data_IF_069191607141
#
_entry.id   IF_069191607141
#
_cell.length_a   1.000
_cell.length_b   1.000
_cell.length_c   1.000
_cell.angle_alpha   90.00
_cell.angle_beta   90.00
_cell.angle_gamma   90.00
#
_symmetry.space_group_name_H-M   'P 1'
#
loop_
_entity.id
_entity.type
_entity.pdbx_description
1 polymer ?
#
# COMPACT_ATOMS: atom_id res chain seq x y z
N UNK A 1 -5.37 9.00 12.55
CA UNK A 1 -4.58 7.80 11.79
C UNK A 1 -3.33 8.39 11.21
N UNK A 2 -3.69 9.31 10.35
CA UNK A 2 -2.45 9.54 9.44
C UNK A 2 -1.55 10.39 9.82
N UNK A 3 -1.42 11.25 11.10
CA UNK A 3 -0.52 11.75 11.64
C UNK A 3 0.52 11.06 12.62
N UNK A 4 0.60 9.75 12.55
CA UNK A 4 1.04 9.16 13.84
C UNK A 4 1.54 7.55 12.70
N UNK A 5 1.81 7.58 11.13
CA UNK A 5 1.82 6.70 10.32
C UNK A 5 3.20 6.96 9.89
N UNK A 6 4.69 6.31 9.69
CA UNK A 6 5.49 6.62 8.32
C UNK A 6 5.07 5.93 7.40
N UNK A 7 4.09 4.95 6.96
CA UNK A 7 3.75 4.52 5.66
C UNK A 7 2.57 4.32 6.01
N UNK A 8 1.46 3.97 4.23
CA UNK A 8 0.27 3.52 4.11
C UNK A 8 0.25 2.60 3.38
N UNK A 9 -0.92 1.20 3.79
CA UNK A 9 -1.16 0.15 2.39
C UNK A 9 -2.21 0.31 2.15
N UNK A 10 -2.37 0.83 0.38
CA UNK A 10 -3.13 0.44 -0.36
C UNK A 10 -3.36 -0.83 -0.95
N UNK A 11 -4.91 -1.16 -0.14
CA UNK A 11 -5.25 -2.09 -0.44
C UNK A 11 -6.48 -2.25 -1.78
N UNK A 12 -6.64 -2.73 -3.24
CA UNK A 12 -7.81 -2.63 -4.01
C UNK A 12 -7.99 -4.35 -4.64
N UNK A 13 -9.10 -3.84 -4.88
CA UNK A 13 -9.25 -5.15 -5.11
C UNK A 13 -8.93 -5.61 -6.83
N UNK A 14 -8.74 -6.99 -7.17
CA UNK A 14 -8.46 -7.02 -8.72
C UNK A 14 -9.25 -7.02 -9.70
N UNK A 15 -10.90 -6.69 -9.21
CA UNK A 15 -11.29 -6.98 -10.16
C UNK A 15 -12.25 -5.55 -10.21
N UNK A 16 -12.36 -4.77 -9.08
CA UNK A 16 -13.20 -3.44 -8.77
C UNK A 16 -12.41 -2.07 -9.21
N UNK A 17 -11.06 -2.52 -8.78
CA UNK A 17 -9.66 -0.96 -9.03
C UNK A 17 -10.06 -0.25 -7.97
N UNK A 18 -9.96 0.96 -7.93
CA UNK A 18 -9.85 1.98 -7.17
C UNK A 18 -11.04 2.86 -6.69
N UNK A 19 -11.51 2.41 -5.42
CA UNK A 19 -13.28 3.03 -5.60
C UNK A 19 -12.44 4.82 -5.00
N UNK A 20 -13.55 5.89 -5.58
CA UNK A 20 -13.41 6.80 -5.32
C UNK A 20 -13.13 7.43 -3.96
N UNK A 21 -14.13 6.21 -2.69
CA UNK A 21 -13.73 6.98 -1.60
C UNK A 21 -12.42 6.88 -0.89
N UNK A 22 -11.54 5.59 -1.37
CA UNK A 22 -9.92 5.67 -1.17
C UNK A 22 -8.77 6.90 -1.47
N UNK A 23 -9.35 8.06 -3.17
CA UNK A 23 -9.02 8.86 -3.29
C UNK A 23 -8.47 9.96 -2.51
N UNK A 24 -9.55 10.34 -1.20
CA UNK A 24 -9.10 11.27 -0.45
C UNK A 24 -8.13 11.15 0.08
N UNK A 25 -8.20 9.73 0.93
CA UNK A 25 -7.26 9.25 2.13
C UNK A 25 -6.02 9.11 1.44
N UNK A 26 -5.95 8.71 0.37
CA UNK A 26 -4.27 8.83 -0.53
C UNK A 26 -3.74 10.14 -0.86
N UNK A 27 -5.02 10.85 -0.93
CA UNK A 27 -4.05 11.92 -1.34
C UNK A 27 -3.26 12.77 -0.21
N UNK A 28 -3.88 12.64 0.83
CA UNK A 28 -3.37 13.02 2.05
C UNK A 28 -2.35 12.49 2.84
N UNK A 29 -2.18 11.19 2.36
CA UNK A 29 -0.88 10.33 2.72
C UNK A 29 -0.15 10.59 1.49
N UNK A 30 0.06 11.13 0.58
CA UNK A 30 0.90 11.57 -0.69
C UNK A 30 1.26 13.10 -0.29
N UNK A 31 0.16 14.03 -0.05
CA UNK A 31 0.90 15.37 0.61
C UNK A 31 1.69 14.87 1.78
N UNK A 32 1.40 14.15 2.84
CA UNK A 32 2.24 13.59 3.70
C UNK A 32 3.42 13.33 3.59
N UNK A 33 3.87 13.39 2.09
CA UNK A 33 4.89 12.33 1.61
C UNK A 33 5.13 10.95 2.66
N UNK A 34 3.90 10.14 2.50
CA UNK A 34 4.37 8.73 3.41
C UNK A 34 3.91 7.61 2.08
N UNK A 35 5.21 6.97 2.56
CA UNK A 35 5.49 5.86 1.41
C UNK A 35 3.75 4.83 1.42
N UNK A 36 3.82 4.31 0.17
CA UNK A 36 3.11 3.55 -0.03
C UNK A 36 3.23 2.88 -0.65
N UNK A 37 2.80 1.44 -0.51
CA UNK A 37 2.77 -0.35 -0.57
C UNK A 37 1.27 -0.50 -1.48
N UNK A 38 1.27 -1.29 -2.16
CA UNK A 38 0.24 -1.04 -3.06
C UNK A 38 -0.20 -3.01 -2.88
N UNK A 39 -1.06 -2.92 -2.47
CA UNK A 39 -1.70 -4.61 -2.71
C UNK A 39 -3.37 -5.02 -3.32
N UNK A 40 -2.72 -5.74 -4.42
CA UNK A 40 -3.89 -5.92 -5.23
C UNK A 40 -4.46 -7.38 -4.98
N UNK A 41 -5.57 -7.23 -4.30
CA UNK A 41 -6.22 -9.02 -3.59
C UNK A 41 -7.39 -9.03 -4.15
N UNK A 42 -7.78 -10.47 -3.94
CA UNK A 42 -8.64 -11.13 -4.57
C UNK A 42 -8.09 -11.73 -5.84
N UNK A 43 -6.74 -12.04 -5.95
CA UNK A 43 -6.14 -12.04 -7.63
C UNK A 43 -7.17 -13.40 -8.18
N UNK A 44 -7.30 -14.47 -7.12
CA UNK A 44 -7.89 -15.89 -7.37
C UNK A 44 -9.47 -15.55 -7.77
N UNK A 45 -10.29 -14.47 -8.25
CA UNK A 45 -11.31 -14.21 -8.75
C UNK A 45 -11.49 -14.80 -10.35
N UNK A 46 -12.14 -15.08 -10.83
CA UNK A 46 -12.43 -15.49 -12.14
C UNK A 46 -12.47 -13.67 -13.21
N UNK A 47 -13.15 -13.34 -12.69
CA UNK A 47 -12.89 -11.57 -13.26
C UNK A 47 -12.73 -11.01 -12.78
N UNK A 48 -11.08 -11.47 -11.98
CA UNK A 48 -10.06 -10.50 -11.67
C UNK A 48 -9.45 -9.83 -13.19
N UNK A 49 -9.26 -8.44 -13.07
CA UNK A 49 -8.38 -7.48 -14.26
C UNK A 49 -7.00 -7.06 -13.49
N UNK A 50 -5.84 -8.10 -13.41
CA UNK A 50 -5.03 -7.36 -12.59
C UNK A 50 -4.02 -5.96 -13.00
N UNK A 51 -3.71 -6.44 -14.63
CA UNK A 51 -2.94 -5.56 -15.01
C UNK A 51 -3.79 -4.07 -15.48
N UNK A 52 -5.07 -4.00 -15.64
CA UNK A 52 -6.12 -2.80 -15.60
C UNK A 52 -6.32 -2.40 -14.35
N UNK A 53 -6.48 -2.80 -13.21
CA UNK A 53 -6.39 -2.27 -11.99
C UNK A 53 -5.35 -1.74 -11.46
N UNK A 54 -3.84 -2.21 -12.10
CA UNK A 54 -2.69 -1.77 -12.18
C UNK A 54 -2.51 -0.59 -12.16
N UNK A 55 -3.20 -0.29 -14.11
CA UNK A 55 -3.21 0.90 -14.89
C UNK A 55 -3.72 2.24 -14.15
N UNK A 56 -5.29 1.48 -13.72
CA UNK A 56 -5.69 2.46 -12.99
C UNK A 56 -5.46 2.78 -11.22
N UNK A 57 -4.57 2.29 -10.87
CA UNK A 57 -3.39 2.56 -9.38
C UNK A 57 -2.51 3.92 -10.21
N UNK A 58 -1.90 3.02 -11.06
CA UNK A 58 -0.41 4.54 -11.50
C UNK A 58 -1.71 5.62 -11.97
N UNK A 59 -2.36 5.65 -12.47
CA UNK A 59 -3.41 7.41 -12.87
C UNK A 59 -3.90 7.66 -11.90
N UNK A 60 -4.23 6.75 -10.97
CA UNK A 60 -4.64 7.48 -9.69
C UNK A 60 -3.81 8.32 -8.95
N UNK A 61 -2.50 8.14 -9.59
CA UNK A 61 -1.33 8.67 -8.07
C UNK A 61 -0.99 9.59 -8.88
N UNK A 62 -1.05 9.47 -10.38
CA UNK A 62 -0.84 10.97 -11.17
C UNK A 62 -1.58 11.78 -11.00
N UNK A 63 -3.32 11.31 -11.25
CA UNK A 63 -4.35 12.62 -10.71
C UNK A 63 -4.44 13.21 -9.09
N UNK A 64 -3.29 12.62 -8.29
CA UNK A 64 -3.35 13.12 -7.24
C UNK A 64 -1.62 13.89 -7.24
N UNK A 65 -1.30 14.14 -8.01
CA UNK A 65 0.06 14.67 -8.22
C UNK A 65 1.29 13.93 -7.32
N UNK A 66 1.14 12.84 -7.89
CA UNK A 66 2.34 11.87 -6.96
C UNK A 66 3.42 12.31 -7.70
N UNK A 67 4.73 12.32 -6.62
CA UNK A 67 5.97 12.69 -7.27
C UNK A 67 6.66 11.46 -8.15
N UNK A 68 8.09 11.44 -8.52
CA UNK A 68 8.28 9.94 -9.07
C UNK A 68 8.53 9.18 -7.84
N UNK A 69 9.11 9.52 -6.84
CA UNK A 69 9.93 8.22 -5.77
C UNK A 69 8.72 7.59 -5.15
N UNK A 70 7.13 8.56 -5.51
CA UNK A 70 5.65 7.67 -4.94
C UNK A 70 5.28 6.94 -6.44
N UNK A 71 5.73 7.79 -7.20
CA UNK A 71 5.48 6.56 -8.39
C UNK A 71 6.17 4.99 -8.44
N UNK A 72 7.39 5.04 -7.57
CA UNK A 72 7.71 3.65 -7.33
C UNK A 72 7.45 2.84 -6.17
N UNK A 73 6.23 2.87 -6.09
CA UNK A 73 5.66 2.02 -4.89
C UNK A 73 6.15 0.25 -5.28
N UNK A 74 6.46 -0.29 -4.59
CA UNK A 74 6.36 -1.76 -4.46
C UNK A 74 4.67 -2.43 -4.90
N UNK A 75 4.76 -3.34 -5.69
CA UNK A 75 3.40 -3.84 -5.37
C UNK A 75 3.23 -5.06 -5.63
N UNK A 76 2.07 -5.80 -3.79
CA UNK A 76 1.84 -7.18 -4.23
C UNK A 76 0.82 -7.68 -4.44
N UNK A 77 0.75 -9.21 -4.58
CA UNK A 77 -0.71 -9.49 -5.34
C UNK A 77 -1.10 -10.95 -4.33
N UNK A 78 -2.52 -10.93 -3.85
CA UNK A 78 -2.62 -11.62 -2.56
C UNK A 78 -3.92 -11.94 -2.89
N UNK A 79 -4.14 -13.32 -2.50
CA UNK A 79 -5.56 -14.01 -2.27
C UNK A 79 -5.95 -13.97 -0.65
N UNK A 80 -6.60 -12.82 0.15
CA UNK A 80 -6.66 -12.47 1.47
C UNK A 80 -7.46 -13.78 2.26
N UNK A 81 -8.46 -14.37 1.64
CA UNK A 81 -9.82 -15.06 1.73
C UNK A 81 -8.22 -16.37 2.40
N UNK A 82 -7.04 -16.82 1.62
CA UNK A 82 -6.29 -17.99 1.98
C UNK A 82 -4.80 -17.93 2.56
N UNK A 83 -4.79 -16.30 2.73
CA UNK A 83 -3.72 -15.61 3.31
C UNK A 83 -2.64 -15.62 2.65
N UNK A 84 -2.28 -15.98 1.54
CA UNK A 84 -1.56 -15.96 0.26
C UNK A 84 -1.20 -14.30 0.24
N UNK A 85 0.18 -13.80 0.03
CA UNK A 85 1.00 -12.77 -0.71
C UNK A 85 2.14 -13.33 -1.83
N UNK A 86 1.95 -12.35 -2.95
CA UNK A 86 3.22 -12.75 -3.81
C UNK A 86 3.76 -11.78 -4.51
N UNK A 87 5.01 -11.68 -4.75
CA UNK A 87 6.00 -10.57 -5.89
C UNK A 87 5.24 -10.43 -7.17
N UNK A 88 5.50 -11.67 -7.72
CA UNK A 88 4.45 -11.84 -9.13
C UNK A 88 3.51 -12.77 -9.57
N UNK A 89 2.45 -12.47 -10.13
CA UNK A 89 1.53 -13.56 -10.34
C UNK A 89 1.37 -14.71 -10.31
N UNK A 90 2.54 -15.49 -11.46
CA UNK A 90 3.07 -16.28 -11.35
C UNK A 90 3.61 -17.66 -10.46
N UNK A 91 3.90 -16.51 -9.33
CA UNK A 91 4.77 -16.93 -8.19
C UNK A 91 3.90 -17.79 -7.56
N UNK A 92 4.53 -19.22 -7.16
CA UNK A 92 3.92 -20.21 -5.86
C UNK A 92 4.10 -19.73 -4.46
N UNK A 93 3.16 -19.51 -3.89
CA UNK A 93 2.90 -18.93 -1.78
C UNK A 93 2.27 -19.66 -1.79
N UNK A 94 2.48 -19.48 0.13
CA UNK A 94 1.77 -20.15 0.58
C UNK A 94 1.25 -19.78 1.69
N UNK A 95 1.44 -18.30 1.63
CA UNK A 95 1.55 -17.26 3.30
C UNK A 95 1.82 -15.94 2.90
N UNK A 96 1.49 -14.92 4.09
CA UNK A 96 1.78 -13.69 3.85
C UNK A 96 3.08 -13.32 3.93
N UNK A 97 4.24 -13.89 4.15
CA UNK A 97 5.57 -13.35 4.23
C UNK A 97 5.80 -12.78 3.37
N UNK A 98 5.85 -12.89 2.14
CA UNK A 98 5.58 -11.46 1.01
C UNK A 98 4.83 -10.40 1.76
N UNK A 99 4.29 -10.17 2.43
CA UNK A 99 4.00 -8.51 2.27
C UNK A 99 4.64 -8.45 3.91
N UNK A 100 4.80 -8.80 4.96
CA UNK A 100 5.45 -9.14 5.75
C UNK A 100 6.93 -8.12 5.63
N UNK A 101 7.48 -9.05 4.86
CA UNK A 101 9.11 -8.84 4.30
C UNK A 101 8.88 -7.51 3.88
N UNK A 102 8.12 -7.30 2.87
CA UNK A 102 7.67 -5.45 1.82
C UNK A 102 7.69 -4.87 3.23
N UNK A 103 6.82 -5.32 4.08
CA UNK A 103 6.52 -3.59 5.25
C UNK A 103 8.16 -3.47 5.62
N UNK A 104 8.58 -4.73 6.40
CA UNK A 104 9.53 -3.92 6.63
C UNK A 104 10.82 -3.55 5.86
N UNK A 105 11.29 -4.19 5.08
CA UNK A 105 12.06 -3.80 3.98
C UNK A 105 11.55 -2.42 3.49
N UNK A 106 10.40 -1.72 2.77
CA UNK A 106 9.66 -0.75 2.56
C UNK A 106 9.57 0.47 3.47
N UNK A 107 9.08 0.43 4.34
CA UNK A 107 8.10 0.96 5.01
C UNK A 107 9.45 1.75 5.76
N UNK A 108 9.32 3.10 6.42
CA UNK A 108 10.57 3.58 7.15
C UNK A 108 10.47 3.18 8.89
N UNK A 109 11.15 2.85 9.37
CA UNK A 109 10.88 2.81 11.02
C UNK A 109 10.93 4.57 11.74
N UNK A 110 10.04 4.03 12.44
CA UNK A 110 9.33 5.33 13.42
C UNK A 110 10.90 6.30 13.36
N UNK A 111 11.02 7.70 13.21
CA UNK A 111 12.18 8.43 14.15
C UNK A 111 12.07 8.76 15.28
N UNK A 112 13.11 8.44 16.31
CA UNK A 112 12.52 9.28 17.84
C UNK A 112 14.21 9.86 17.75
N UNK A 113 14.92 10.71 18.47
CA UNK A 113 15.72 10.87 19.66
C UNK A 113 15.83 10.11 21.06
N UNK A 114 16.64 9.25 21.23
CA UNK A 114 16.49 8.82 22.69
C UNK A 114 16.55 9.79 24.30
N UNK A 115 17.36 10.72 24.07
CA UNK A 115 18.02 11.27 24.45
C UNK A 115 17.06 12.85 24.85
N UNK A 116 15.59 12.63 24.21
CA UNK A 116 14.59 13.71 24.35
C UNK A 116 13.81 13.32 25.20
N UNK A 117 13.43 14.22 25.90
CA UNK A 117 11.90 13.84 26.84
C UNK A 117 11.11 13.14 26.43
N UNK A 118 10.54 12.35 26.77
CA UNK A 118 8.63 11.88 26.49
C UNK A 118 8.13 12.82 26.19
N UNK A 119 7.80 12.06 24.98
CA UNK A 119 6.84 13.31 23.79
C UNK A 119 5.52 11.45 23.19
N UNK A 120 4.46 12.42 22.80
CA UNK A 120 3.39 11.25 22.82
C UNK A 120 2.10 12.19 22.08
N UNK A 121 1.90 12.28 21.13
CA UNK A 121 0.78 12.88 20.41
C UNK A 121 -0.19 12.03 20.77
N UNK A 122 -1.13 12.61 21.51
CA UNK A 122 -3.02 12.71 21.66
C UNK A 122 -3.61 12.31 20.35
N UNK A 123 -3.85 11.63 20.18
CA UNK A 123 -4.99 11.14 18.70
C UNK A 123 -5.68 9.78 18.88
N UNK A 124 -7.06 9.96 18.53
CA UNK A 124 -7.58 8.71 18.21
C UNK A 124 -7.89 8.53 16.98
#
# INVERSE_FOLDING_TARGET
ALMMVDGVILLVDASEGPLPQTRFVLKKALEGQKKVLVVVNKIDRQDARVAEVLDEIYDLFIDLDANEEQLEFPVLYAIGKDGIAKYELEDQSADLHPLFDTIIKELPAPKHTPEEPFQMLVAD
#
